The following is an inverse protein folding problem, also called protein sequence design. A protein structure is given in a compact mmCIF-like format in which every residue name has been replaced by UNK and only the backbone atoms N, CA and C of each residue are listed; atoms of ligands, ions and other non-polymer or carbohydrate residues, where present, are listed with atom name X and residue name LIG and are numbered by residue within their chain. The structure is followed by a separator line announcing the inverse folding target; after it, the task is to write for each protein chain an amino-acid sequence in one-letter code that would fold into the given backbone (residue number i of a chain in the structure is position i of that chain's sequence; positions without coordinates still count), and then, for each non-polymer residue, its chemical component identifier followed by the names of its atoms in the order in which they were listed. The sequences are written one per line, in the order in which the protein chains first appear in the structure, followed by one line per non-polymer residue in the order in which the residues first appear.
data_IF_841770766491
#
_entry.id   IF_841770766491
#
_cell.length_a   1.000
_cell.length_b   1.000
_cell.length_c   1.000
_cell.angle_alpha   90.00
_cell.angle_beta   90.00
_cell.angle_gamma   90.00
#
_symmetry.space_group_name_H-M   'P 1'
#
loop_
_entity.id
_entity.type
_entity.pdbx_description
1 polymer ?
#
# COMPACT_ATOMS: atom_id res chain seq x y z
N UNK A 1 -1.62 -5.89 -26.48
CA UNK A 1 -2.38 -4.56 -25.70
C UNK A 1 -1.51 -3.62 -26.18
N UNK A 2 -1.54 -2.44 -26.74
CA UNK A 2 -0.57 -1.26 -26.77
C UNK A 2 -0.04 -0.95 -24.99
N UNK A 3 1.71 -0.81 -25.13
CA UNK A 3 2.11 0.01 -24.04
C UNK A 3 1.53 1.21 -23.92
N UNK A 4 0.79 1.49 -22.80
CA UNK A 4 0.39 2.90 -22.13
C UNK A 4 2.06 3.45 -22.39
N UNK A 5 1.97 4.07 -23.36
CA UNK A 5 3.28 5.68 -23.13
C UNK A 5 3.33 6.25 -22.08
N UNK A 6 3.58 6.11 -21.08
CA UNK A 6 3.59 7.06 -19.90
C UNK A 6 4.26 8.77 -20.46
N UNK A 7 3.16 9.23 -20.29
CA UNK A 7 3.68 10.85 -21.02
C UNK A 7 5.01 11.38 -19.71
N UNK A 8 6.26 10.72 -20.20
CA UNK A 8 7.08 11.61 -19.37
C UNK A 8 7.25 13.31 -19.41
N UNK A 9 6.85 13.91 -18.48
CA UNK A 9 7.79 15.16 -18.80
C UNK A 9 8.82 15.67 -19.10
N UNK A 10 9.10 16.09 -19.56
CA UNK A 10 10.70 16.98 -19.38
C UNK A 10 11.32 17.29 -18.23
N UNK A 11 10.21 17.86 -17.26
CA UNK A 11 10.76 18.18 -15.88
C UNK A 11 11.21 16.70 -14.82
N UNK A 12 10.48 15.43 -15.73
CA UNK A 12 11.10 14.27 -15.09
C UNK A 12 12.76 13.65 -15.63
N UNK A 13 12.86 14.11 -16.53
CA UNK A 13 14.18 13.33 -17.07
C UNK A 13 14.74 14.08 -16.95
N UNK A 14 14.79 15.87 -16.57
CA UNK A 14 15.77 16.44 -16.22
C UNK A 14 16.65 16.42 -14.48
N UNK A 15 15.68 15.23 -13.86
CA UNK A 15 16.08 15.15 -12.08
C UNK A 15 16.95 14.11 -12.15
N UNK A 16 18.25 15.14 -11.05
CA UNK A 16 19.52 14.38 -10.73
C UNK A 16 18.84 12.62 -10.49
N UNK A 17 19.94 12.02 -10.27
CA UNK A 17 19.74 10.57 -9.77
C UNK A 17 20.80 10.03 -9.28
N UNK A 18 22.15 10.54 -9.51
CA UNK A 18 23.28 9.97 -9.81
C UNK A 18 23.37 10.05 -8.07
N UNK A 19 22.90 11.03 -7.00
CA UNK A 19 23.10 10.91 -5.92
C UNK A 19 22.08 10.09 -4.72
N UNK A 20 20.79 9.90 -5.48
CA UNK A 20 19.62 9.63 -4.75
C UNK A 20 19.95 8.18 -3.89
N UNK A 21 19.56 8.43 -2.25
CA UNK A 21 19.82 7.45 -1.43
C UNK A 21 18.71 7.35 -0.66
N UNK A 22 18.71 6.03 0.56
CA UNK A 22 17.26 6.21 1.08
C UNK A 22 16.34 6.40 0.87
N UNK A 23 15.30 7.02 1.59
CA UNK A 23 14.07 6.85 0.90
C UNK A 23 13.55 8.00 0.69
N UNK A 24 12.81 7.67 -0.44
CA UNK A 24 12.19 8.82 -1.74
C UNK A 24 10.89 8.77 -0.98
N UNK A 25 10.17 9.69 -0.46
CA UNK A 25 9.20 10.25 -0.31
C UNK A 25 8.14 10.58 -1.50
N UNK A 26 7.12 9.97 -2.35
CA UNK A 26 6.14 10.72 -3.05
C UNK A 26 5.17 10.89 -2.27
N UNK A 27 4.69 12.40 -2.53
CA UNK A 27 3.27 12.65 -1.52
C UNK A 27 2.25 14.04 -2.45
N UNK A 28 0.91 13.83 -2.69
CA UNK A 28 0.22 14.99 -3.02
C UNK A 28 -1.10 14.19 -2.89
N UNK A 29 -1.71 15.24 -3.88
CA UNK A 29 -3.50 14.56 -3.86
C UNK A 29 -4.03 13.78 -4.38
N UNK A 30 -4.79 12.82 -4.11
CA UNK A 30 -5.34 12.27 -5.25
C UNK A 30 -5.40 12.52 -6.69
N UNK A 31 -5.22 11.21 -7.56
CA UNK A 31 -5.35 11.70 -8.82
C UNK A 31 -4.13 12.85 -9.52
N UNK A 32 -2.90 12.72 -8.97
CA UNK A 32 -2.10 13.85 -9.46
C UNK A 32 -1.00 13.26 -9.90
N UNK A 33 -1.21 11.79 -10.46
CA UNK A 33 0.08 11.01 -10.95
C UNK A 33 1.28 11.05 -10.10
N UNK A 34 0.72 10.33 -8.43
CA UNK A 34 2.34 9.98 -7.72
C UNK A 34 2.22 8.91 -8.10
N UNK A 35 1.49 7.33 -8.02
CA UNK A 35 2.42 6.56 -8.67
C UNK A 35 2.93 6.31 -9.77
N UNK A 36 2.15 6.99 -10.66
CA UNK A 36 2.91 6.91 -12.27
C UNK A 36 4.17 7.67 -12.03
N UNK A 37 4.38 8.67 -11.34
CA UNK A 37 5.83 9.11 -10.87
C UNK A 37 6.62 8.43 -10.31
N UNK A 38 6.18 7.53 -9.19
CA UNK A 38 6.73 6.99 -8.70
C UNK A 38 7.79 5.55 -9.21
N UNK A 39 6.90 5.12 -10.22
CA UNK A 39 7.18 3.70 -11.08
C UNK A 39 8.02 4.43 -11.94
N UNK A 40 8.24 5.84 -12.32
CA UNK A 40 9.17 5.97 -12.93
C UNK A 40 10.60 6.27 -12.90
N UNK A 41 10.50 6.70 -11.35
CA UNK A 41 11.25 7.31 -10.47
C UNK A 41 12.20 5.67 -10.06
N UNK A 42 11.54 5.26 -10.33
CA UNK A 42 11.67 3.54 -9.48
C UNK A 42 12.41 2.99 -11.03
N UNK A 43 12.36 2.50 -11.95
CA UNK A 43 12.29 2.44 -12.95
C UNK A 43 13.82 2.75 -13.41
N UNK A 44 13.95 4.39 -13.82
CA UNK A 44 14.89 4.97 -13.73
C UNK A 44 16.02 5.04 -13.01
N UNK A 45 16.12 4.50 -11.52
CA UNK A 45 16.90 4.60 -10.55
C UNK A 45 17.54 3.01 -10.32
N UNK A 46 16.75 1.70 -10.81
CA UNK A 46 17.08 0.53 -11.46
C UNK A 46 17.75 0.35 -12.18
N UNK A 47 17.66 1.23 -13.42
CA UNK A 47 18.36 1.47 -14.69
C UNK A 47 19.34 1.82 -14.74
N UNK A 48 20.14 2.53 -13.70
CA UNK A 48 21.29 3.11 -13.49
C UNK A 48 22.01 1.58 -12.54
N UNK A 49 21.45 0.54 -12.02
CA UNK A 49 22.49 -0.19 -11.30
C UNK A 49 21.79 -0.37 -9.83
N UNK A 50 21.25 0.43 -9.25
CA UNK A 50 20.73 0.40 -8.17
C UNK A 50 19.81 -0.69 -7.52
N UNK A 51 19.53 -1.44 -6.44
CA UNK A 51 19.15 -1.52 -5.75
C UNK A 51 18.04 -1.10 -5.25
N UNK A 52 16.92 -1.38 -5.68
CA UNK A 52 15.96 -0.41 -5.48
C UNK A 52 14.59 -0.95 -5.06
N UNK A 53 13.78 -0.89 -3.66
CA UNK A 53 12.32 -1.58 -3.41
C UNK A 53 11.62 -0.05 -3.98
N UNK A 54 10.09 -1.24 -4.31
CA UNK A 54 8.81 0.11 -4.11
C UNK A 54 7.59 -0.10 -2.98
N UNK A 55 7.66 1.00 -2.52
CA UNK A 55 6.58 0.36 -1.36
C UNK A 55 5.23 1.60 -2.01
N UNK A 56 4.45 0.65 -2.51
CA UNK A 56 2.94 1.17 -2.58
C UNK A 56 2.17 1.24 -1.33
N UNK A 57 2.38 2.33 -0.74
CA UNK A 57 1.36 2.83 0.16
C UNK A 57 0.32 3.42 0.57
N UNK A 58 -0.65 3.20 -0.89
CA UNK A 58 -2.15 3.43 -0.55
C UNK A 58 -2.95 1.94 -0.41
N UNK A 59 -3.58 2.40 0.73
CA UNK A 59 -4.27 1.07 1.02
C UNK A 59 -5.53 1.10 0.13
N UNK A 60 -5.87 1.91 0.05
CA UNK A 60 -7.23 2.18 -0.66
C UNK A 60 -7.22 1.76 -2.04
N UNK A 61 -5.92 1.85 -2.71
CA UNK A 61 -5.87 2.37 -4.60
C UNK A 61 -4.52 1.41 -4.71
N UNK A 62 -3.89 0.43 -3.95
CA UNK A 62 -2.94 -0.40 -4.32
C UNK A 62 -3.17 -0.92 -5.69
N UNK A 63 -1.83 -1.11 -6.32
CA UNK A 63 -1.74 -2.06 -8.20
C UNK A 63 -1.44 -3.24 -7.34
N UNK A 64 -0.06 -3.03 -6.00
CA UNK A 64 0.77 -4.14 -6.32
C UNK A 64 0.42 -5.53 -5.15
N UNK A 65 -0.23 -4.77 -4.21
CA UNK A 65 -1.44 -5.99 -3.05
C UNK A 65 -2.63 -5.55 -3.22
N UNK A 66 -3.56 -6.60 -2.89
CA UNK A 66 -4.75 -5.98 -2.55
C UNK A 66 -4.95 -5.02 -1.88
N UNK A 67 -6.50 -4.16 -1.78
CA UNK A 67 -6.76 -3.50 -1.20
C UNK A 67 -6.42 -3.85 0.41
N UNK A 68 -6.77 -3.00 1.16
CA UNK A 68 -6.66 -2.65 3.14
C UNK A 68 -4.94 -3.78 3.36
N UNK A 69 -4.02 -3.64 2.53
CA UNK A 69 -2.79 -3.42 2.62
C UNK A 69 -1.76 -2.73 2.08
N UNK A 70 -0.21 -1.99 3.02
CA UNK A 70 0.83 -1.30 1.87
C UNK A 70 1.30 -2.73 1.54
N UNK A 71 2.35 -2.39 0.31
CA UNK A 71 2.96 -3.70 -0.41
C UNK A 71 4.28 -2.77 -0.74
N UNK A 72 5.24 -3.83 -0.21
CA UNK A 72 6.48 -3.64 -0.53
C UNK A 72 7.33 -4.68 -1.64
N UNK A 73 7.69 -4.60 -2.65
CA UNK A 73 8.54 -5.85 -3.53
C UNK A 73 9.68 -5.04 -4.21
N UNK A 74 10.55 -5.79 -4.44
CA UNK A 74 11.49 -5.79 -5.76
C UNK A 74 11.00 -6.30 -7.07
N UNK A 75 10.82 -5.38 -8.10
CA UNK A 75 10.47 -5.79 -8.86
C UNK A 75 11.53 -6.52 -10.26
N UNK A 76 11.36 -7.61 -10.72
CA UNK A 76 12.45 -8.74 -10.77
C UNK A 76 12.88 -7.65 -12.70
N UNK A 77 13.89 -7.38 -13.03
CA UNK A 77 14.41 -7.31 -14.28
C UNK A 77 13.49 -7.67 -15.53
N UNK A 78 12.99 -8.98 -15.39
CA UNK A 78 12.48 -9.82 -16.36
C UNK A 78 10.86 -9.46 -16.61
N UNK A 79 10.43 -8.62 -15.82
CA UNK A 79 8.89 -7.89 -15.60
C UNK A 79 8.64 -6.35 -16.05
N UNK A 80 7.99 -6.23 -17.31
CA UNK A 80 7.81 -4.78 -17.62
C UNK A 80 7.16 -4.32 -16.68
N UNK A 81 6.25 -4.92 -16.82
CA UNK A 81 4.42 -4.57 -15.91
C UNK A 81 4.53 -4.31 -14.56
N UNK A 82 4.04 -3.37 -13.93
CA UNK A 82 3.67 -3.19 -12.50
C UNK A 82 2.28 -4.09 -12.06
N UNK A 83 2.29 -4.98 -11.90
CA UNK A 83 1.16 -5.98 -11.66
C UNK A 83 0.78 -6.16 -10.46
N UNK A 84 0.25 -7.43 -10.17
CA UNK A 84 -0.50 -7.86 -8.73
C UNK A 84 0.35 -8.75 -8.40
N UNK A 85 1.08 -9.33 -7.47
CA UNK A 85 1.90 -10.85 -7.51
C UNK A 85 3.28 -10.52 -7.85
N UNK A 86 3.84 -9.69 -7.94
CA UNK A 86 5.26 -9.95 -8.16
C UNK A 86 6.00 -10.61 -7.22
N UNK A 87 6.72 -11.67 -7.70
CA UNK A 87 8.07 -11.53 -6.32
C UNK A 87 8.71 -11.38 -5.31
N UNK A 88 9.21 -12.21 -4.23
CA UNK A 88 9.70 -11.03 -3.24
C UNK A 88 9.08 -9.63 -2.50
N UNK A 89 8.13 -10.08 -2.26
CA UNK A 89 7.14 -9.12 -1.87
C UNK A 89 6.16 -9.13 -0.17
N UNK A 90 6.63 -8.19 0.55
CA UNK A 90 6.33 -8.09 1.80
C UNK A 90 4.78 -7.50 2.01
N UNK A 91 4.17 -7.64 2.88
CA UNK A 91 2.82 -7.14 2.84
C UNK A 91 2.19 -6.35 4.39
N UNK A 92 1.93 -5.29 4.24
CA UNK A 92 1.21 -4.99 6.07
C UNK A 92 -0.08 -4.83 5.84
N UNK A 93 -0.76 -5.48 6.94
CA UNK A 93 -2.41 -5.55 6.81
C UNK A 93 -2.64 -3.72 7.58
N UNK A 94 -3.25 -3.16 6.93
CA UNK A 94 -4.27 -2.23 7.60
C UNK A 94 -5.61 -2.32 8.17
N UNK A 95 -5.90 -3.58 7.41
CA UNK A 95 -7.76 -3.21 8.05
C UNK A 95 -8.48 -2.72 7.22
N UNK A 96 -8.15 -1.49 6.42
CA UNK A 96 -9.01 -0.57 5.70
C UNK A 96 -8.75 0.23 4.83
N UNK A 97 -9.88 0.53 3.70
CA UNK A 97 -9.25 0.76 2.22
C UNK A 97 -8.85 2.64 2.60
N UNK A 98 -8.71 3.31 3.78
CA UNK A 98 -8.45 4.46 4.07
C UNK A 98 -7.62 4.67 5.05
N UNK A 99 -6.67 5.59 5.03
CA UNK A 99 -5.94 5.97 6.21
C UNK A 99 -6.60 6.78 7.36
N UNK A 100 -7.58 6.81 7.58
CA UNK A 100 -8.85 7.47 8.07
C UNK A 100 -9.05 6.63 9.09
N UNK A 101 -9.00 7.35 10.42
CA UNK A 101 -9.05 5.99 11.63
C UNK A 101 -7.78 4.55 11.94
N UNK A 102 -7.37 5.11 11.13
CA UNK A 102 -6.25 3.90 10.56
C UNK A 102 -4.69 4.41 10.69
N UNK A 103 -4.14 5.40 11.29
CA UNK A 103 -2.79 6.16 10.91
C UNK A 103 -2.07 5.64 11.04
N UNK A 104 -2.16 5.12 12.88
CA UNK A 104 -1.11 4.53 13.00
C UNK A 104 -0.57 2.96 12.39
N UNK A 105 -1.68 2.29 12.52
CA UNK A 105 -1.61 0.63 11.91
C UNK A 105 -0.94 1.14 10.05
N UNK A 106 -1.09 2.57 9.26
CA UNK A 106 -0.36 3.00 8.09
C UNK A 106 0.88 3.43 8.92
N UNK A 107 1.40 4.05 9.42
CA UNK A 107 2.37 4.66 10.04
C UNK A 107 3.53 3.31 10.27
N UNK A 108 2.99 2.49 11.08
CA UNK A 108 3.45 1.52 11.96
C UNK A 108 3.80 0.15 10.37
N UNK A 109 2.57 0.09 9.53
CA UNK A 109 3.28 -0.43 8.14
C UNK A 109 4.23 0.04 7.14
N UNK A 110 4.42 1.54 7.39
CA UNK A 110 5.46 2.10 6.45
C UNK A 110 6.87 2.08 7.02
N UNK A 111 6.92 1.66 8.05
CA UNK A 111 8.49 2.00 8.96
C UNK A 111 8.67 0.25 8.57
N UNK A 112 7.18 -0.58 9.04
CA UNK A 112 7.65 -2.28 9.31
C UNK A 112 8.40 -2.47 7.89
N UNK A 113 7.93 -2.02 6.72
CA UNK A 113 8.04 -2.51 5.12
C UNK A 113 9.17 -1.90 4.80
N UNK A 114 9.67 -0.38 4.99
CA UNK A 114 11.03 0.43 4.96
C UNK A 114 12.39 -0.24 5.62
N UNK A 115 12.25 -0.78 6.93
CA UNK A 115 12.89 -1.46 7.30
C UNK A 115 13.11 -2.77 7.17
N UNK A 116 11.79 -3.59 6.55
CA UNK A 116 12.48 -4.81 5.66
C UNK A 116 12.90 -4.30 4.20
N UNK A 117 12.63 -3.69 3.49
CA UNK A 117 13.50 -3.57 2.01
C UNK A 117 14.69 -3.06 2.66
N UNK A 118 15.59 -2.38 3.41
CA UNK A 118 16.74 -1.49 3.90
C UNK A 118 17.34 -2.99 4.66
N UNK A 119 16.58 -4.24 5.40
CA UNK A 119 16.98 -5.44 5.83
C UNK A 119 17.56 -5.95 4.54
N UNK A 120 16.89 -6.46 3.37
CA UNK A 120 16.77 -6.94 1.96
C UNK A 120 17.79 -6.18 1.22
N UNK A 121 18.52 -5.56 1.48
CA UNK A 121 19.64 -4.66 0.85
C UNK A 121 19.13 -3.98 0.14
N UNK A 122 18.25 -2.87 0.34
CA UNK A 122 17.61 -1.75 -0.82
C UNK A 122 18.43 -0.82 -0.70
N UNK A 123 19.11 0.11 -1.33
CA UNK A 123 19.76 0.69 -1.67
C UNK A 123 18.90 2.47 -1.53
N UNK A 124 18.02 2.28 -2.13
CA UNK A 124 16.72 3.29 -2.48
C UNK A 124 15.71 2.85 -2.39
N UNK A 125 14.66 3.50 -1.48
CA UNK A 125 13.56 3.21 -1.32
C UNK A 125 12.24 4.08 -1.51
N UNK A 126 11.31 3.46 -2.93
CA UNK A 126 10.42 4.76 -3.65
C UNK A 126 9.29 4.47 -2.65
N UNK A 127 8.71 5.25 -2.03
CA UNK A 127 7.34 5.34 -1.36
C UNK A 127 6.37 6.17 -1.88
N UNK A 128 5.29 5.39 -2.28
CA UNK A 128 4.59 6.31 -3.13
C UNK A 128 3.48 6.16 -2.22
N UNK A 129 2.97 7.60 -1.54
CA UNK A 129 1.97 7.97 -0.49
C UNK A 129 0.47 7.94 -0.89
N UNK A 130 -0.21 7.22 -0.29
CA UNK A 130 -1.89 7.71 -0.47
C UNK A 130 -2.50 8.99 -0.63
N UNK A 131 -3.39 9.21 -1.11
CA UNK A 131 -3.53 10.82 -1.46
C UNK A 131 -4.88 11.51 -0.17
N UNK A 132 -3.90 11.27 0.50
CA UNK A 132 -4.59 11.56 2.07
C UNK A 132 -3.92 12.83 2.43
N UNK A 133 -4.20 14.16 1.97
CA UNK A 133 -3.18 15.73 2.09
C UNK A 133 -4.50 16.38 3.16
N UNK A 134 -5.86 16.44 3.03
CA UNK A 134 -6.77 16.90 3.77
C UNK A 134 -6.71 16.97 4.96
N UNK A 135 -6.36 18.50 5.85
CA UNK A 135 -6.22 18.73 7.16
C UNK A 135 -7.29 18.57 8.03
N UNK A 136 -8.21 18.70 7.74
CA UNK A 136 -9.54 17.76 9.00
C UNK A 136 -9.81 16.87 8.98
N UNK A 137 -9.22 15.82 8.23
CA UNK A 137 -8.77 14.34 8.28
C UNK A 137 -7.88 13.42 8.81
N UNK A 138 -7.06 14.32 9.09
CA UNK A 138 -5.50 14.55 9.03
C UNK A 138 -4.48 14.08 7.96
N UNK A 139 -4.58 13.88 6.74
CA UNK A 139 -3.62 13.97 5.73
C UNK A 139 -2.54 14.80 5.89
N UNK A 140 -2.45 16.03 6.62
CA UNK A 140 -1.32 16.82 6.69
C UNK A 140 -0.54 16.11 8.07
N UNK A 141 -0.89 15.43 9.02
CA UNK A 141 -0.81 15.18 10.31
C UNK A 141 0.20 13.68 10.03
N UNK A 142 -0.87 12.88 8.65
CA UNK A 142 -0.42 11.79 8.48
C UNK A 142 1.32 11.80 7.44
N UNK A 143 1.43 13.14 7.19
CA UNK A 143 2.61 13.32 6.27
C UNK A 143 3.54 13.82 6.82
N UNK A 144 3.46 14.60 7.98
CA UNK A 144 4.65 14.78 8.87
C UNK A 144 4.50 13.69 9.99
N UNK A 145 4.11 12.85 10.25
CA UNK A 145 4.40 11.65 11.04
C UNK A 145 5.07 10.98 10.51
N UNK A 146 5.04 10.96 8.73
CA UNK A 146 5.89 9.61 7.82
C UNK A 146 7.21 10.61 7.70
N UNK A 147 7.20 11.43 7.75
CA UNK A 147 8.59 12.81 8.13
C UNK A 147 9.22 12.21 8.85
N UNK A 148 9.03 12.44 9.90
CA UNK A 148 9.59 12.37 11.36
C UNK A 148 10.16 10.60 11.75
N UNK A 149 9.44 9.64 11.01
CA UNK A 149 9.45 7.88 11.68
C UNK A 149 10.12 7.32 10.25
N UNK A 150 10.09 8.08 9.09
CA UNK A 150 11.01 7.47 7.99
C UNK A 150 12.47 8.28 7.82
N UNK A 151 12.17 9.46 8.02
CA UNK A 151 13.76 10.60 7.92
C UNK A 151 13.81 10.34 6.27
N UNK A 152 13.05 10.64 5.38
CA UNK A 152 13.32 10.51 3.84
C UNK A 152 14.28 11.52 3.36
N UNK A 153 15.30 11.33 2.51
CA UNK A 153 16.32 12.27 2.09
C UNK A 153 15.68 12.99 0.83
N UNK A 154 14.71 12.55 0.20
CA UNK A 154 14.23 13.50 -1.00
C UNK A 154 12.42 13.25 -0.45
N UNK A 155 12.10 14.04 -0.54
CA UNK A 155 9.94 14.02 -0.96
C UNK A 155 9.83 14.87 -2.17
N UNK A 156 9.51 14.31 -3.25
CA UNK A 156 8.53 14.74 -4.52
C UNK A 156 7.56 14.78 -3.92
N UNK A 157 6.96 16.31 -4.36
CA UNK A 157 5.63 16.43 -3.79
C UNK A 157 4.90 16.95 -5.25
N UNK A 158 3.80 16.37 -5.72
CA UNK A 158 3.06 16.49 -6.47
C UNK A 158 1.79 17.23 -5.93
N UNK A 159 1.38 19.15 -6.18
CA UNK A 159 0.47 19.82 -6.38
C UNK A 159 -0.08 20.03 -7.39
N UNK A 160 -1.49 20.49 -7.81
CA UNK A 160 -2.06 21.15 -8.40
C UNK A 160 -2.07 22.58 -8.26
N UNK A 161 -2.39 22.95 -7.27
CA UNK A 161 -2.40 24.34 -6.72
C UNK A 161 -1.35 24.49 -5.70
N UNK A 162 -2.12 25.03 -3.83
CA UNK A 162 -1.41 25.09 -2.60
C UNK A 162 -1.57 24.15 -1.63
N UNK A 163 -2.08 23.24 -2.47
CA UNK A 163 -2.53 22.39 -0.71
C UNK A 163 -1.41 21.17 -0.10
N UNK A 164 -0.26 21.44 -0.72
CA UNK A 164 0.67 20.79 -0.07
C UNK A 164 1.62 21.83 0.77
N UNK A 165 0.97 23.14 0.56
CA UNK A 165 1.86 24.28 1.01
C UNK A 165 2.58 24.39 2.89
N UNK A 166 1.40 24.10 3.15
CA UNK A 166 1.31 24.12 5.08
C UNK A 166 2.51 22.84 5.32
N UNK A 167 2.68 21.89 4.55
CA UNK A 167 3.33 21.07 4.83
C UNK A 167 4.86 21.11 4.26
N UNK A 168 5.53 21.86 3.16
CA UNK A 168 6.66 22.29 2.24
C UNK A 168 6.60 23.47 2.67
N UNK A 169 6.30 24.41 2.98
CA UNK A 169 7.12 25.31 3.55
C UNK A 169 7.53 25.26 5.46
N UNK A 170 7.35 24.18 6.35
CA UNK A 170 8.01 24.20 7.53
C UNK A 170 9.62 22.95 6.97
N UNK A 171 8.85 21.82 5.97
CA UNK A 171 9.82 21.00 5.53
C UNK A 171 11.13 21.92 4.74
N UNK A 172 10.92 22.82 4.26
CA UNK A 172 12.44 23.23 3.45
C UNK A 172 12.83 24.31 4.74
N UNK A 173 12.55 24.99 5.29
CA UNK A 173 12.85 25.78 6.62
C UNK A 173 13.64 24.55 7.50
N UNK A 174 13.30 23.61 7.79
CA UNK A 174 14.00 22.72 8.49
C UNK A 174 14.82 22.12 7.77
N UNK A 175 15.37 21.68 6.92
CA UNK A 175 16.04 21.50 5.89
C UNK A 175 16.21 19.43 6.16
N UNK A 176 15.36 19.01 6.94
CA UNK A 176 15.25 17.70 6.91
C UNK A 176 15.47 16.40 6.05
N UNK A 177 14.88 17.06 4.83
CA UNK A 177 14.60 16.21 3.40
C UNK A 177 14.96 17.26 2.45
N UNK A 178 15.25 17.05 1.17
CA UNK A 178 15.72 17.66 0.04
C UNK A 178 14.01 17.89 -0.49
N UNK A 179 13.63 18.76 -0.97
CA UNK A 179 12.07 18.86 -1.63
C UNK A 179 12.23 19.46 -2.74
N UNK A 180 11.34 18.09 -3.48
CA UNK A 180 12.02 18.67 -4.80
C UNK A 180 9.70 18.57 -5.46
N UNK A 181 9.45 20.01 -6.10
CA UNK A 181 8.37 19.86 -6.53
C UNK A 181 8.03 19.88 -8.00
N UNK A 182 7.69 18.29 -8.46
CA UNK A 182 6.83 18.25 -9.60
C UNK A 182 5.26 18.21 -10.26
N UNK A 183 5.49 18.89 -11.36
CA UNK A 183 4.28 19.19 -11.89
C UNK A 183 3.42 18.15 -12.20
N UNK A 184 1.91 18.49 -11.59
CA UNK A 184 0.97 17.23 -12.19
C UNK A 184 0.98 16.91 -13.65
N UNK A 185 0.55 15.54 -14.01
CA UNK A 185 0.43 15.12 -15.36
C UNK A 185 -0.88 15.63 -15.92
N UNK A 186 -0.32 16.44 -17.03
CA UNK A 186 -2.04 16.37 -17.72
C UNK A 186 -3.08 15.36 -17.93
N UNK A 187 -2.30 14.15 -18.21
CA UNK A 187 -2.82 13.03 -18.55
C UNK A 187 -3.45 12.76 -17.05
N UNK A 188 -3.41 13.34 -16.00
CA UNK A 188 -3.91 12.56 -14.65
C UNK A 188 -5.62 12.95 -14.42
N UNK A 189 -6.24 12.52 -14.85
CA UNK A 189 -8.00 12.30 -14.52
C UNK A 189 -8.29 12.36 -13.56
N UNK A 190 -9.60 12.71 -12.61
CA UNK A 190 -10.23 12.42 -11.53
C UNK A 190 -10.78 11.38 -11.66
N UNK A 191 -10.25 10.11 -10.80
CA UNK A 191 -11.12 9.18 -10.53
C UNK A 191 -12.31 9.29 -10.06
N UNK A 192 -13.62 9.15 -10.04
CA UNK A 192 -14.71 9.21 -8.92
C UNK A 192 -14.70 8.17 -8.60
N UNK A 193 -15.65 7.94 -7.44
CA UNK A 193 -15.50 7.31 -6.02
C UNK A 193 -15.86 5.82 -6.82
N UNK A 194 -16.63 5.20 -7.94
CA UNK A 194 -17.32 4.08 -8.84
C UNK A 194 -15.99 3.56 -9.02
N UNK A 195 -15.07 4.51 -10.34
CA UNK A 195 -13.79 3.60 -10.59
C UNK A 195 -12.44 3.09 -9.57
N UNK A 196 -12.82 3.89 -8.15
CA UNK A 196 -12.24 3.50 -7.48
C UNK A 196 -12.72 2.48 -6.89
N UNK A 197 -13.95 1.96 -6.79
CA UNK A 197 -14.48 1.18 -6.25
C UNK A 197 -14.17 -0.12 -7.12
N UNK A 198 -14.34 0.11 -8.33
CA UNK A 198 -14.25 -1.43 -9.08
C UNK A 198 -12.96 -1.78 -9.01
N UNK A 199 -11.92 -0.78 -8.84
CA UNK A 199 -10.09 -0.94 -9.10
C UNK A 199 -10.03 -1.53 -8.14
N UNK A 200 -10.74 -1.33 -6.59
CA UNK A 200 -10.61 -2.41 -5.06
C UNK A 200 -11.35 -3.71 -5.67
N UNK A 201 -12.32 -3.73 -5.89
CA UNK A 201 -12.67 -4.99 -6.22
C UNK A 201 -12.02 -6.06 -7.28
N UNK A 202 -11.59 -5.46 -8.60
CA UNK A 202 -10.65 -6.14 -9.31
C UNK A 202 -9.62 -6.61 -8.69
N UNK A 203 -9.07 -5.94 -7.99
CA UNK A 203 -7.26 -6.28 -6.90
C UNK A 203 -8.10 -7.26 -6.04
N UNK A 204 -9.17 -7.26 -5.62
CA UNK A 204 -9.34 -8.02 -4.61
C UNK A 204 -9.49 -9.95 -5.50
N UNK A 205 -10.41 -9.76 -6.39
CA UNK A 205 -10.66 -10.78 -7.41
C UNK A 205 -9.36 -11.32 -7.72
N UNK A 206 -8.39 -9.96 -8.14
CA UNK A 206 -6.72 -10.69 -8.68
C UNK A 206 -6.41 -11.92 -7.45
N UNK A 207 -6.38 -11.01 -6.05
CA UNK A 207 -6.01 -11.60 -4.82
C UNK A 207 -6.31 -12.96 -4.40
N UNK A 208 -8.25 -13.27 -4.97
CA UNK A 208 -8.95 -14.65 -4.13
C UNK A 208 -8.97 -15.53 -5.98
N UNK A 209 -8.51 -15.11 -6.86
CA UNK A 209 -8.79 -16.16 -7.77
C UNK A 209 -8.31 -17.18 -7.60
N UNK A 210 -7.50 -17.99 -7.00
CA UNK A 210 -7.04 -19.11 -6.73
C UNK A 210 -7.30 -19.45 -5.24
N UNK A 211 -8.89 -18.71 -5.08
CA UNK A 211 -9.03 -19.04 -3.31
C UNK A 211 -10.04 -20.05 -3.05
N UNK A 212 -9.64 -20.81 -2.31
CA UNK A 212 -10.26 -22.12 -1.96
C UNK A 212 -11.34 -21.87 -0.36
N UNK A 213 -11.92 -22.85 -0.44
CA UNK A 213 -12.35 -22.78 1.11
C UNK A 213 -11.25 -23.42 2.21
N UNK A 214 -11.03 -22.50 3.43
CA UNK A 214 -9.93 -23.61 4.03
C UNK A 214 -10.77 -23.19 5.66
N UNK A 215 -10.93 -24.63 6.35
CA UNK A 215 -11.60 -24.32 7.60
C UNK A 215 -10.04 -24.41 8.42
N UNK A 216 -10.71 -24.10 9.70
CA UNK A 216 -9.21 -24.19 10.72
C UNK A 216 -10.29 -23.56 12.15
N UNK A 217 -9.44 -24.27 13.48
CA UNK A 217 -9.40 -24.04 14.71
C UNK A 217 -8.57 -22.89 14.88
N UNK A 218 -8.93 -21.79 16.03
CA UNK A 218 -8.84 -21.04 15.91
C UNK A 218 -8.06 -21.03 16.76
N UNK A 219 -8.26 -21.71 18.02
CA UNK A 219 -8.02 -21.95 19.43
C UNK A 219 -6.31 -21.98 19.19
N UNK A 220 -5.68 -22.08 18.46
CA UNK A 220 -4.64 -22.24 18.06
C UNK A 220 -3.35 -21.12 17.21
N UNK A 221 -4.33 -19.87 17.21
CA UNK A 221 -3.48 -18.78 16.55
C UNK A 221 -4.47 -17.76 17.11
N UNK A 222 -3.30 -16.90 17.59
CA UNK A 222 -3.38 -15.57 18.07
C UNK A 222 -4.90 -14.57 16.76
N UNK A 223 -5.86 -14.00 17.43
CA UNK A 223 -6.94 -13.60 17.22
C UNK A 223 -6.96 -12.05 17.25
N UNK A 224 -6.34 -11.24 16.63
CA UNK A 224 -6.80 -9.71 17.15
C UNK A 224 -8.04 -8.63 16.08
N UNK A 225 -8.33 -7.91 17.02
CA UNK A 225 -8.19 -7.73 18.22
C UNK A 225 -9.01 -8.74 19.57
N UNK A 226 -9.62 -9.92 18.25
CA UNK A 226 -10.24 -10.72 19.55
C UNK A 226 -11.32 -11.52 17.80
N UNK A 227 -11.82 -12.93 18.50
CA UNK A 227 -12.39 -13.63 17.36
C UNK A 227 -13.53 -13.65 17.35
N UNK A 228 -13.73 -12.35 16.20
CA UNK A 228 -15.25 -11.81 16.08
C UNK A 228 -15.78 -12.22 14.35
N UNK A 229 -15.63 -13.35 13.74
CA UNK A 229 -15.88 -13.93 12.47
C UNK A 229 -17.27 -13.71 12.19
N UNK A 230 -17.54 -12.55 11.36
CA UNK A 230 -18.68 -11.97 11.03
C UNK A 230 -18.47 -12.57 9.12
N UNK A 231 -19.34 -12.59 8.65
CA UNK A 231 -19.58 -13.58 7.77
C UNK A 231 -19.24 -12.06 6.51
N UNK A 232 -18.67 -12.32 5.97
CA UNK A 232 -17.58 -11.50 4.53
C UNK A 232 -16.74 -10.30 5.18
N UNK A 233 -16.39 -10.67 6.54
CA UNK A 233 -15.32 -9.66 6.96
C UNK A 233 -14.18 -10.56 6.73
N UNK A 234 -13.41 -9.41 6.02
CA UNK A 234 -11.84 -9.42 5.70
C UNK A 234 -11.36 -9.71 6.59
N UNK A 235 -10.23 -10.52 6.51
CA UNK A 235 -9.05 -10.82 7.49
C UNK A 235 -7.36 -11.11 6.89
N UNK A 236 -6.36 -11.06 7.75
CA UNK A 236 -5.00 -11.08 7.25
C UNK A 236 -4.90 -12.46 8.62
N UNK A 237 -3.91 -13.55 7.68
CA UNK A 237 -3.40 -14.41 7.68
C UNK A 237 -1.69 -13.79 7.76
N UNK A 238 -1.76 -13.77 9.23
CA UNK A 238 0.31 -13.10 9.24
C UNK A 238 1.30 -13.85 10.06
N UNK A 239 1.77 -13.65 9.56
CA UNK A 239 3.64 -14.44 9.98
C UNK A 239 4.23 -14.47 11.56
N UNK A 240 5.09 -14.41 11.69
CA UNK A 240 5.09 -14.40 13.47
C UNK A 240 5.87 -13.56 13.31
N UNK A 241 6.11 -12.66 12.09
CA UNK A 241 6.68 -10.95 12.16
C UNK A 241 5.84 -10.15 12.41
N UNK A 242 4.75 -10.74 11.52
CA UNK A 242 3.38 -9.90 11.19
C UNK A 242 2.96 -8.88 9.96
N UNK A 243 3.71 -9.96 9.08
CA UNK A 243 3.74 -9.35 7.60
C UNK A 243 2.84 -10.64 7.28
N UNK A 244 1.95 -10.05 6.14
CA UNK A 244 0.50 -10.62 5.60
C UNK A 244 1.07 -11.92 4.27
N UNK A 245 0.67 -12.89 5.16
CA UNK A 245 0.69 -14.18 3.88
C UNK A 245 -0.03 -14.40 2.74
N UNK A 246 -1.75 -13.97 3.48
CA UNK A 246 -2.93 -14.21 2.75
C UNK A 246 -3.84 -13.22 2.99
N UNK A 247 -4.91 -12.69 2.70
CA UNK A 247 -6.14 -12.36 3.46
C UNK A 247 -7.27 -13.38 2.94
N UNK A 248 -8.04 -13.07 4.19
CA UNK A 248 -9.29 -14.57 3.90
C UNK A 248 -10.25 -13.46 3.88
N UNK A 249 -11.72 -14.10 3.24
CA UNK A 249 -13.30 -13.58 3.73
C UNK A 249 -13.60 -14.78 4.06
N UNK A 250 -14.63 -14.43 5.43
CA UNK A 250 -14.94 -15.00 6.29
C UNK A 250 -16.03 -15.98 5.47
N UNK A 251 -16.47 -16.98 5.78
CA UNK A 251 -17.24 -17.44 5.08
C UNK A 251 -18.68 -17.83 6.17
N UNK A 252 -18.04 -18.92 7.11
CA UNK A 252 -19.12 -18.72 8.45
C UNK A 252 -18.10 -19.41 9.80
N UNK A 253 -18.64 -18.90 10.58
CA UNK A 253 -17.63 -19.07 11.91
C UNK A 253 -18.99 -19.86 12.84
N UNK A 254 -18.13 -20.93 13.65
CA UNK A 254 -18.54 -21.70 15.16
C UNK A 254 -17.94 -21.72 16.47
N UNK A 255 -18.61 -20.35 17.01
CA UNK A 255 -17.93 -19.91 18.09
C UNK A 255 -18.21 -21.27 19.21
N UNK A 256 -18.52 -21.90 19.32
CA UNK A 256 -18.72 -23.40 20.53
C UNK A 256 -17.52 -23.96 20.22
N UNK A 257 -17.54 -24.31 18.67
CA UNK A 257 -16.23 -25.10 17.82
C UNK A 257 -14.88 -24.49 18.19
N UNK A 258 -14.72 -23.17 18.01
CA UNK A 258 -14.09 -22.60 17.82
C UNK A 258 -13.65 -22.59 16.19
N UNK A 259 -14.31 -22.45 15.52
CA UNK A 259 -13.69 -22.83 14.20
C UNK A 259 -14.26 -21.69 12.77
N UNK A 260 -13.38 -21.58 12.07
CA UNK A 260 -13.76 -20.35 11.50
C UNK A 260 -13.60 -20.85 9.61
N UNK A 261 -14.22 -20.44 8.95
CA UNK A 261 -14.21 -21.17 7.64
C UNK A 261 -13.49 -19.81 6.94
N UNK A 262 -12.36 -19.60 5.86
CA UNK A 262 -11.92 -18.87 5.33
C UNK A 262 -11.80 -19.26 4.07
N UNK A 263 -12.89 -18.02 2.70
CA UNK A 263 -12.15 -18.03 1.46
C UNK A 263 -10.71 -17.37 1.47
N UNK A 264 -9.68 -18.19 0.99
CA UNK A 264 -8.99 -17.61 1.14
C UNK A 264 -7.16 -18.35 -0.05
N UNK A 265 -6.32 -17.57 -0.64
CA UNK A 265 -5.16 -18.21 -1.46
C UNK A 265 -4.67 -19.14 -1.10
N UNK A 266 -4.47 -18.91 0.17
CA UNK A 266 -3.54 -19.55 0.99
C UNK A 266 -3.64 -21.32 0.82
N UNK A 267 -3.09 -22.18 0.86
CA UNK A 267 -3.22 -23.43 0.44
C UNK A 267 -3.68 -24.24 2.04
N UNK A 268 -2.97 -23.69 2.76
CA UNK A 268 -2.31 -24.27 4.58
C UNK A 268 -2.15 -23.11 5.57
N UNK A 269 -1.95 -23.63 6.93
CA UNK A 269 -2.16 -22.22 7.82
C UNK A 269 -0.31 -22.30 8.18
N UNK A 270 0.29 -22.99 7.38
CA UNK A 270 1.76 -23.01 7.21
C UNK A 270 2.08 -21.67 7.63
N UNK A 271 3.78 -21.62 8.26
CA UNK A 271 3.71 -20.02 8.98
C UNK A 271 2.86 -19.14 9.44
N UNK A 272 1.09 -19.55 9.35
CA UNK A 272 0.50 -18.49 10.09
C UNK A 272 0.57 -18.37 11.15
N UNK A 273 0.77 -17.30 11.97
CA UNK A 273 0.88 -16.96 13.85
C UNK A 273 -0.07 -16.11 14.08
N UNK A 274 -0.73 -15.56 13.34
CA UNK A 274 -1.87 -14.34 13.61
C UNK A 274 -3.42 -14.05 12.74
N UNK A 275 -4.56 -14.54 12.98
CA UNK A 275 -5.18 -13.87 12.10
C UNK A 275 -5.68 -12.37 13.02
N UNK A 276 -5.80 -11.56 11.99
CA UNK A 276 -5.79 -10.13 12.38
C UNK A 276 -7.45 -9.77 11.22
N UNK A 277 -8.04 -9.20 12.30
CA UNK A 277 -9.60 -8.70 11.78
C UNK A 277 -9.78 -7.58 11.02
N UNK A 278 -10.31 -7.17 9.96
CA UNK A 278 -10.55 -5.75 9.29
C UNK A 278 -12.22 -5.00 9.71
N UNK A 279 -12.32 -4.13 9.66
CA UNK A 279 -13.16 -2.76 9.03
C UNK A 279 -13.88 -3.12 8.09
N UNK A 280 -13.55 -3.63 7.41
CA UNK A 280 -13.60 -4.11 5.90
C UNK A 280 -14.59 -5.63 5.42
N UNK A 281 -16.16 -5.64 5.10
CA UNK A 281 -16.55 -6.38 4.36
C UNK A 281 -16.38 -6.73 2.91
N UNK A 282 -16.31 -8.03 2.08
CA UNK A 282 -15.71 -8.27 1.23
C UNK A 282 -16.75 -9.05 0.42
N UNK A 283 -17.85 -9.10 -0.67
CA UNK A 283 -18.63 -10.05 -1.05
C UNK A 283 -18.16 -10.58 -1.94
N UNK A 284 -18.07 -12.08 -1.77
CA UNK A 284 -17.21 -12.89 -2.01
C UNK A 284 -17.42 -13.44 -3.51
N UNK A 285 -18.57 -13.18 -3.97
CA UNK A 285 -19.50 -13.21 -5.23
C UNK A 285 -18.57 -12.33 -6.39
N UNK A 286 -18.87 -11.22 -5.91
CA UNK A 286 -18.39 -9.71 -6.77
C UNK A 286 -17.23 -8.67 -6.21
N UNK A 287 -16.31 -9.08 -5.01
CA UNK A 287 -15.28 -8.55 -4.53
C UNK A 287 -15.28 -7.14 -3.86
N UNK A 288 -16.86 -6.61 -4.16
CA UNK A 288 -17.36 -5.57 -3.52
C UNK A 288 -17.08 -5.04 -2.17
N UNK A 289 -16.35 -4.24 -1.50
CA UNK A 289 -16.06 -3.73 -0.37
C UNK A 289 -16.98 -3.02 0.47
N UNK A 290 -16.77 -3.13 1.22
CA UNK A 290 -18.07 -2.31 2.51
C UNK A 290 -17.38 -2.07 3.45
N UNK A 291 -17.76 -1.07 4.71
CA UNK A 291 -17.12 -0.32 5.69
C UNK A 291 -18.23 -1.69 6.77
N UNK A 292 -17.46 -2.45 7.40
CA UNK A 292 -18.16 -2.69 8.75
C UNK A 292 -19.05 -1.85 9.01
N UNK A 293 -20.94 -1.67 9.60
CA UNK A 293 -21.04 -0.83 10.11
C UNK A 293 -21.11 -1.53 11.59
N UNK A 294 -21.16 -0.46 12.55
CA UNK A 294 -21.21 -1.03 14.48
C UNK A 294 -22.73 -1.05 14.31
#
# INVERSE_FOLDING_TARGET
MTANSIQVSPDWRALDLDNLTGILLVIGASDTGKSTFARYLYDRLRDLGRRVAFIDGDPGQSTLGPPTTLTMTFKPEALDQWSYGLPQTWRYFIGSTTPQGHMLSVLVGAVRLTQAAQQNGAQVVVYDTSGLIDPTRGGLALKNAKLDLLRPSTVYAIQRESELVPFLLPLRRSGRAQVVEIRPSQAAAPRDVDVRREHRARQFANHFSVAEPLELEWSRIAVYPSPDFRVRRLVALEDFLGFTLGLGIVLSANRSEQHVRLLTPLRSLAGVAAIRLSDVLVNPDNFQDERVTG
#
